data_IF_315855310628
#
_entry.id   IF_315855310628
#
_cell.length_a   1.000
_cell.length_b   1.000
_cell.length_c   1.000
_cell.angle_alpha   90.00
_cell.angle_beta   90.00
_cell.angle_gamma   90.00
#
_symmetry.space_group_name_H-M   'P 1'
#
loop_
_entity.id
_entity.type
_entity.pdbx_description
1 polymer ?
#
# COMPACT_ATOMS: atom_id res chain seq x y z
N UNK A 1 7.25 -6.76 0.68
CA UNK A 1 8.76 -5.78 0.91
C UNK A 1 8.35 -4.47 0.03
N UNK A 2 8.00 -3.36 0.38
CA UNK A 2 8.11 -2.05 0.27
C UNK A 2 8.36 -0.94 1.39
N UNK A 3 9.99 -0.92 1.83
CA UNK A 3 10.52 0.32 2.10
C UNK A 3 10.93 1.27 1.26
N UNK A 4 9.21 2.21 1.05
CA UNK A 4 9.17 3.24 0.56
C UNK A 4 8.28 4.15 1.32
N UNK A 5 9.63 4.27 2.74
CA UNK A 5 9.75 5.46 3.97
C UNK A 5 10.20 6.13 3.48
N UNK A 6 10.17 7.04 2.45
CA UNK A 6 10.68 8.58 2.94
C UNK A 6 11.98 8.51 4.20
N UNK A 7 13.53 8.26 3.54
CA UNK A 7 14.15 8.31 4.50
C UNK A 7 14.44 9.80 5.43
N UNK A 8 13.34 9.55 6.07
CA UNK A 8 13.44 11.11 7.44
C UNK A 8 14.89 11.44 7.93
N UNK A 9 15.71 10.59 7.67
CA UNK A 9 16.85 10.46 8.19
C UNK A 9 18.01 11.55 7.02
N UNK A 10 18.08 11.23 5.89
CA UNK A 10 17.91 11.81 4.55
C UNK A 10 17.54 13.10 4.12
N UNK A 11 16.13 13.59 4.28
CA UNK A 11 15.56 14.42 4.09
C UNK A 11 15.95 15.56 5.06
N UNK A 12 16.15 14.81 6.67
CA UNK A 12 16.56 15.91 7.71
C UNK A 12 18.14 16.23 7.51
N UNK A 13 18.91 15.48 7.28
CA UNK A 13 20.47 15.75 6.89
C UNK A 13 20.32 16.65 5.89
N UNK A 14 19.50 16.84 4.38
CA UNK A 14 19.70 17.45 3.55
C UNK A 14 19.26 19.09 3.91
N UNK A 15 18.35 18.84 4.77
CA UNK A 15 17.67 20.20 5.73
C UNK A 15 18.67 21.00 6.02
N UNK A 16 19.42 20.02 6.88
CA UNK A 16 20.69 20.51 7.68
C UNK A 16 21.44 20.98 7.07
N UNK A 17 21.88 20.94 5.61
CA UNK A 17 23.07 20.71 4.53
C UNK A 17 22.24 22.08 3.87
N UNK A 18 21.52 22.52 3.61
CA UNK A 18 21.23 23.13 2.87
C UNK A 18 20.82 24.79 3.76
N UNK A 19 20.54 24.01 4.95
CA UNK A 19 20.57 25.25 5.99
C UNK A 19 21.64 25.93 6.32
N UNK A 20 23.06 25.27 6.40
CA UNK A 20 24.18 25.53 6.48
C UNK A 20 25.02 26.19 5.39
N UNK A 21 24.29 26.46 4.04
CA UNK A 21 24.83 26.52 2.79
C UNK A 21 24.21 28.55 3.03
N UNK A 22 22.97 28.57 3.04
CA UNK A 22 22.26 29.79 2.82
C UNK A 22 22.58 30.68 4.36
N UNK A 23 23.19 29.91 5.69
CA UNK A 23 23.57 30.87 6.43
C UNK A 23 24.98 31.67 6.08
N UNK A 24 25.23 30.79 5.30
CA UNK A 24 27.01 30.96 4.85
C UNK A 24 27.07 32.55 3.46
N UNK A 25 25.83 32.44 3.02
CA UNK A 25 25.44 33.61 1.73
C UNK A 25 24.87 34.69 2.57
N UNK A 26 24.33 34.65 3.77
CA UNK A 26 23.37 35.61 4.17
C UNK A 26 24.80 36.26 4.95
N UNK A 27 25.34 35.86 5.48
CA UNK A 27 26.72 36.94 6.57
C UNK A 27 27.10 37.85 5.40
N UNK A 28 27.51 37.90 4.53
CA UNK A 28 28.05 38.97 2.93
C UNK A 28 27.48 40.18 2.59
N UNK A 29 26.38 40.49 2.98
CA UNK A 29 25.25 41.56 2.91
C UNK A 29 24.34 42.03 4.08
N UNK A 30 25.02 43.13 4.80
CA UNK A 30 24.05 43.78 5.93
C UNK A 30 24.77 44.98 5.96
N UNK A 31 23.16 45.81 4.79
CA UNK A 31 22.65 46.92 5.25
C UNK A 31 21.58 47.39 4.23
N UNK A 32 19.98 47.32 5.03
CA UNK A 32 19.63 47.73 3.99
C UNK A 32 18.12 47.56 4.96
N UNK A 33 16.89 48.04 4.45
CA UNK A 33 15.50 48.04 5.50
C UNK A 33 14.53 46.57 5.84
N UNK A 34 13.43 47.31 6.95
CA UNK A 34 12.89 46.32 7.35
C UNK A 34 11.71 45.76 6.55
N UNK A 35 11.38 45.93 5.34
CA UNK A 35 10.74 45.68 4.05
C UNK A 35 11.13 44.81 3.59
N UNK A 36 12.61 45.19 2.83
CA UNK A 36 13.62 44.35 2.10
C UNK A 36 13.65 42.93 2.82
N UNK A 37 13.79 42.86 4.20
CA UNK A 37 13.85 41.67 5.02
C UNK A 37 12.65 40.48 4.64
N UNK A 38 11.82 40.90 4.58
CA UNK A 38 10.99 40.03 4.72
C UNK A 38 10.62 39.62 3.32
N UNK A 39 11.16 40.30 2.15
CA UNK A 39 10.70 39.70 0.46
C UNK A 39 12.17 38.65 0.58
N UNK A 40 12.77 39.20 1.00
CA UNK A 40 14.50 38.49 0.86
C UNK A 40 14.07 36.64 1.62
N UNK A 41 13.41 37.04 3.24
CA UNK A 41 13.19 35.77 3.71
C UNK A 41 12.00 34.66 2.82
N UNK A 42 11.45 35.45 2.44
CA UNK A 42 10.21 34.64 1.41
C UNK A 42 11.21 34.14 0.24
N UNK A 43 11.86 34.96 -0.44
CA UNK A 43 12.88 34.09 -1.61
C UNK A 43 13.77 33.08 -1.31
N UNK A 44 14.08 33.41 0.26
CA UNK A 44 14.72 32.24 0.96
C UNK A 44 14.49 30.91 0.65
N UNK A 45 12.98 31.03 1.08
CA UNK A 45 12.09 29.71 1.56
C UNK A 45 11.39 29.38 0.44
N UNK A 46 11.04 30.13 -0.82
CA UNK A 46 10.91 29.71 -1.67
C UNK A 46 12.02 28.68 -2.73
N UNK A 47 13.32 29.12 -2.72
CA UNK A 47 14.09 28.71 -3.18
C UNK A 47 14.81 27.57 -2.24
N UNK A 48 14.66 27.26 -0.70
CA UNK A 48 14.64 26.07 -0.03
C UNK A 48 13.28 24.79 -0.76
N UNK A 49 12.70 24.99 -0.77
CA UNK A 49 11.55 24.27 -0.84
C UNK A 49 11.71 24.29 -3.22
N UNK A 50 11.88 24.90 -3.49
CA UNK A 50 12.60 24.38 -4.87
C UNK A 50 13.76 23.31 -5.19
N UNK A 51 15.05 23.59 -4.14
CA UNK A 51 15.85 22.31 -4.03
C UNK A 51 15.60 21.13 -3.31
N UNK A 52 14.56 21.19 -2.58
CA UNK A 52 14.20 19.93 -1.91
C UNK A 52 12.97 19.23 -2.96
N UNK A 53 12.22 19.85 -4.03
CA UNK A 53 11.67 19.27 -4.60
C UNK A 53 12.40 18.91 -5.42
N UNK A 54 13.71 19.33 -6.06
CA UNK A 54 14.32 18.86 -7.06
C UNK A 54 15.29 17.41 -6.68
N UNK A 55 15.57 17.39 -5.48
CA UNK A 55 16.19 15.84 -4.44
C UNK A 55 15.39 15.07 -4.33
N UNK A 56 13.66 15.31 -4.11
CA UNK A 56 12.92 14.24 -3.93
C UNK A 56 12.55 14.09 -5.50
N UNK A 57 12.89 14.81 -5.96
CA UNK A 57 12.19 14.23 -7.67
C UNK A 57 13.52 13.06 -8.17
N UNK A 58 14.56 13.62 -7.75
CA UNK A 58 15.66 12.40 -8.12
C UNK A 58 16.04 11.60 -7.61
N UNK A 59 15.63 11.70 -6.30
CA UNK A 59 15.27 10.34 -5.45
C UNK A 59 14.65 9.08 -5.78
N UNK A 60 12.70 10.01 -6.09
CA UNK A 60 12.05 8.95 -6.74
C UNK A 60 12.38 8.95 -7.69
N UNK A 61 13.15 8.94 -9.07
CA UNK A 61 13.35 9.14 -10.09
C UNK A 61 14.68 7.87 -10.03
N UNK A 62 15.73 7.64 -9.22
CA UNK A 62 16.16 6.35 -8.70
C UNK A 62 15.69 5.15 -8.19
N UNK A 63 14.98 5.60 -7.05
CA UNK A 63 14.63 3.93 -6.69
C UNK A 63 13.16 3.40 -7.79
N UNK A 64 12.51 4.16 -9.01
CA UNK A 64 11.86 4.06 -9.66
C UNK A 64 12.80 3.13 -10.91
N UNK A 65 14.09 3.35 -11.12
CA UNK A 65 14.92 3.04 -11.83
C UNK A 65 15.53 1.54 -11.39
N UNK A 66 15.99 1.64 -10.51
CA UNK A 66 15.92 0.22 -9.02
C UNK A 66 14.70 -1.00 -8.86
N UNK A 67 13.51 -0.36 -9.01
CA UNK A 67 12.56 -1.06 -9.09
C UNK A 67 12.24 -1.69 -10.69
N UNK A 68 12.29 -0.92 -11.51
CA UNK A 68 12.69 -1.48 -13.11
C UNK A 68 13.34 -2.65 -13.05
N UNK A 69 14.46 -2.35 -12.63
CA UNK A 69 15.70 -3.10 -13.03
C UNK A 69 15.41 -4.65 -12.42
N UNK A 70 14.86 -4.62 -11.13
CA UNK A 70 14.35 -6.04 -9.99
C UNK A 70 13.40 -6.62 -10.52
N UNK A 71 12.24 -5.75 -11.76
CA UNK A 71 11.34 -6.31 -12.28
C UNK A 71 11.78 -7.08 -13.41
N UNK A 72 12.44 -6.60 -13.76
CA UNK A 72 13.17 -7.05 -15.13
C UNK A 72 13.70 -8.74 -15.18
N UNK A 73 14.72 -8.44 -14.12
CA UNK A 73 15.34 -9.79 -13.47
C UNK A 73 14.24 -10.79 -12.92
N UNK A 74 13.54 -10.18 -12.10
CA UNK A 74 12.11 -11.32 -12.22
C UNK A 74 11.50 -11.60 -13.17
N UNK A 75 11.75 -11.27 -14.00
CA UNK A 75 10.71 -11.50 -15.66
C UNK A 75 11.54 -12.29 -15.90
N UNK A 76 12.91 -12.05 -16.54
CA UNK A 76 14.34 -13.39 -17.06
C UNK A 76 13.85 -14.62 -15.77
N UNK A 77 13.89 -14.61 -14.45
CA UNK A 77 14.17 -15.81 -13.81
C UNK A 77 12.61 -16.44 -13.72
N UNK A 78 11.66 -16.27 -13.96
CA UNK A 78 9.95 -16.64 -14.49
C UNK A 78 10.65 -17.48 -15.79
N UNK A 79 10.94 -17.01 -16.95
CA UNK A 79 10.63 -17.63 -18.15
C UNK A 79 12.08 -18.34 -18.29
N UNK A 80 12.93 -18.33 -17.19
CA UNK A 80 14.10 -19.79 -17.48
C UNK A 80 13.00 -20.76 -16.48
N UNK A 81 12.56 -20.65 -15.20
CA UNK A 81 11.41 -21.32 -14.57
C UNK A 81 10.91 -22.45 -15.54
N UNK A 82 10.00 -21.33 -16.59
CA UNK A 82 8.78 -21.67 -17.54
C UNK A 82 9.41 -22.78 -18.35
N UNK A 83 10.59 -21.85 -18.69
CA UNK A 83 11.19 -23.24 -19.75
C UNK A 83 11.78 -24.69 -19.26
N UNK A 84 12.05 -24.32 -18.10
CA UNK A 84 12.81 -25.99 -17.44
C UNK A 84 11.42 -26.77 -17.26
N UNK A 85 10.13 -26.30 -16.49
CA UNK A 85 9.65 -26.67 -17.03
C UNK A 85 8.80 -27.83 -17.80
N UNK A 86 8.20 -26.79 -18.93
CA UNK A 86 8.36 -26.95 -20.31
C UNK A 86 9.52 -28.12 -20.94
N UNK A 87 10.61 -28.11 -20.61
CA UNK A 87 11.38 -29.02 -20.78
C UNK A 87 11.43 -30.50 -19.97
N UNK A 88 11.12 -30.49 -19.03
CA UNK A 88 10.75 -31.76 -18.05
C UNK A 88 9.58 -32.30 -18.01
N UNK A 89 8.23 -31.46 -18.58
CA UNK A 89 7.39 -32.31 -19.18
C UNK A 89 7.28 -32.78 -20.94
N UNK A 90 8.72 -32.48 -21.35
CA UNK A 90 8.72 -32.83 -22.96
C UNK A 90 9.40 -34.55 -23.15
N UNK A 91 9.91 -34.91 -21.70
CA UNK A 91 10.20 -36.01 -21.83
C UNK A 91 9.77 -37.08 -20.33
N UNK A 92 8.46 -37.46 -20.59
CA UNK A 92 8.00 -38.39 -19.99
C UNK A 92 8.78 -40.21 -19.46
N UNK A 93 9.40 -40.35 -19.91
CA UNK A 93 9.83 -42.21 -20.38
C UNK A 93 11.19 -42.34 -19.05
N UNK A 94 11.22 -41.32 -18.38
CA UNK A 94 12.50 -41.51 -17.54
C UNK A 94 11.86 -41.07 -15.87
N UNK A 95 10.98 -41.68 -15.88
CA UNK A 95 10.28 -41.62 -14.33
C UNK A 95 10.04 -42.81 -13.46
N UNK A 96 10.94 -43.94 -13.87
CA UNK A 96 10.44 -44.65 -13.08
C UNK A 96 11.52 -45.71 -12.16
N UNK A 97 13.15 -45.62 -13.11
CA UNK A 97 14.31 -45.66 -12.47
C UNK A 97 15.46 -44.89 -12.21
N UNK A 98 15.26 -43.76 -10.92
CA UNK A 98 16.16 -43.13 -10.61
C UNK A 98 15.32 -42.62 -9.08
N UNK A 99 15.21 -43.70 -8.43
CA UNK A 99 15.17 -43.50 -6.78
C UNK A 99 16.55 -44.19 -6.06
N UNK A 100 17.68 -43.03 -6.56
CA UNK A 100 19.05 -43.46 -5.73
C UNK A 100 19.82 -41.95 -5.82
N UNK A 101 19.83 -41.72 -4.83
CA UNK A 101 21.34 -40.53 -4.69
C UNK A 101 21.04 -39.38 -5.71
N UNK A 102 20.14 -37.86 -5.43
CA UNK A 102 20.56 -36.63 -5.05
C UNK A 102 20.19 -36.13 -3.71
N UNK A 103 21.46 -35.84 -3.47
CA UNK A 103 21.27 -35.12 -1.85
C UNK A 103 20.75 -33.85 -2.29
N UNK A 104 19.74 -33.73 -2.55
CA UNK A 104 19.16 -32.09 -2.88
C UNK A 104 18.93 -31.63 -1.28
N UNK A 105 19.92 -30.28 -1.06
CA UNK A 105 19.57 -29.37 0.31
C UNK A 105 18.10 -29.38 0.90
N UNK A 106 17.43 -29.86 2.02
CA UNK A 106 16.47 -30.36 2.62
C UNK A 106 15.84 -28.88 2.21
N UNK A 107 15.32 -28.88 1.31
CA UNK A 107 13.51 -27.44 1.29
C UNK A 107 12.98 -27.76 0.39
N UNK A 108 12.41 -28.64 -0.42
CA UNK A 108 11.07 -28.52 -1.27
C UNK A 108 10.78 -29.72 -1.47
N UNK A 109 9.60 -29.84 -0.51
CA UNK A 109 8.80 -30.92 -0.52
C UNK A 109 7.62 -30.13 -1.16
N UNK A 110 7.48 -30.07 -2.36
CA UNK A 110 5.94 -29.95 -2.82
C UNK A 110 5.15 -31.04 -2.62
N UNK A 111 4.91 -30.72 -1.18
CA UNK A 111 3.22 -31.59 -0.59
C UNK A 111 2.54 -30.58 -1.29
N UNK A 112 1.30 -31.67 -1.85
CA UNK A 112 0.29 -30.73 -2.52
C UNK A 112 -0.63 -30.78 -1.25
N UNK A 113 -0.49 -29.70 -0.36
CA UNK A 113 -1.16 -30.16 1.05
C UNK A 113 -2.37 -28.97 0.65
N UNK A 114 -3.99 -29.37 0.92
CA UNK A 114 -4.65 -28.69 0.80
C UNK A 114 -4.64 -27.92 1.56
N UNK A 115 -4.55 -26.27 1.60
CA UNK A 115 -4.37 -25.15 1.93
C UNK A 115 -5.80 -25.05 2.55
N UNK A 116 -5.81 -25.46 4.62
CA UNK A 116 -7.80 -24.86 4.66
C UNK A 116 -7.57 -23.68 4.39
N UNK A 117 -8.40 -23.27 3.41
CA UNK A 117 -9.17 -22.25 3.62
C UNK A 117 -9.94 -21.17 4.35
N UNK A 118 -9.60 -20.20 5.31
CA UNK A 118 -10.78 -19.93 6.31
C UNK A 118 -11.34 -18.28 6.05
N UNK A 119 -12.56 -18.74 5.66
CA UNK A 119 -13.72 -17.51 5.32
C UNK A 119 -14.04 -17.11 6.68
N UNK A 120 -13.99 -15.41 6.67
CA UNK A 120 -14.05 -14.70 7.73
C UNK A 120 -15.09 -13.47 7.04
N UNK A 121 -16.27 -12.80 7.54
CA UNK A 121 -17.33 -11.67 7.24
C UNK A 121 -17.01 -10.36 8.24
N UNK A 122 -16.78 -9.58 7.42
CA UNK A 122 -16.99 -8.29 8.91
C UNK A 122 -18.30 -7.40 7.95
N UNK A 123 -19.15 -6.71 8.37
CA UNK A 123 -20.26 -6.42 8.80
C UNK A 123 -20.51 -5.30 9.39
N UNK A 124 -20.00 -4.01 8.53
CA UNK A 124 -19.58 -2.94 9.63
C UNK A 124 -20.30 -1.36 8.83
N UNK A 125 -21.11 -1.30 9.95
CA UNK A 125 -21.65 0.44 10.22
C UNK A 125 -20.38 1.19 10.31
N UNK A 126 -20.09 2.10 9.14
CA UNK A 126 -19.42 3.25 9.58
C UNK A 126 -19.94 4.75 9.88
N UNK A 127 -19.89 5.46 10.55
CA UNK A 127 -21.10 6.87 10.59
C UNK A 127 -20.06 7.79 10.96
N UNK A 128 -20.52 8.66 10.48
CA UNK A 128 -20.02 10.26 10.69
C UNK A 128 -18.57 10.35 8.99
N UNK A 129 -19.14 9.94 7.95
CA UNK A 129 -18.29 9.52 6.65
C UNK A 129 -18.50 10.50 6.21
N UNK A 130 -19.17 11.69 6.23
CA UNK A 130 -18.62 13.03 5.70
C UNK A 130 -17.80 13.71 6.49
N UNK A 131 -16.78 12.92 7.55
CA UNK A 131 -15.32 13.43 8.11
C UNK A 131 -14.14 13.05 6.85
N UNK A 132 -14.60 12.46 6.08
CA UNK A 132 -13.52 11.57 5.26
C UNK A 132 -13.32 12.51 3.73
N UNK A 133 -14.41 13.50 3.81
CA UNK A 133 -14.03 14.55 3.17
C UNK A 133 -13.37 16.18 3.32
N UNK A 134 -13.31 16.26 4.68
CA UNK A 134 -11.52 16.86 5.18
C UNK A 134 -10.48 16.75 4.65
N UNK A 135 -10.08 18.04 4.97
CA UNK A 135 -8.85 18.23 4.81
C UNK A 135 -7.46 16.94 5.75
N UNK A 136 -8.29 16.82 6.69
CA UNK A 136 -6.97 15.81 7.69
C UNK A 136 -7.07 14.63 7.41
N UNK A 137 -6.38 13.76 7.37
CA UNK A 137 -5.94 12.13 6.97
C UNK A 137 -6.64 11.45 8.49
N UNK A 138 -7.60 11.56 8.70
CA UNK A 138 -8.56 10.66 9.53
C UNK A 138 -8.44 9.52 8.83
N UNK A 139 -8.62 8.67 9.17
CA UNK A 139 -8.62 7.01 9.17
C UNK A 139 -10.04 6.56 10.21
N UNK A 140 -11.39 5.62 9.58
CA UNK A 140 -11.87 5.40 10.30
C UNK A 140 -11.93 3.68 10.56
N UNK A 141 -11.77 3.43 11.64
CA UNK A 141 -11.54 1.74 11.72
C UNK A 141 -12.75 0.95 12.27
N UNK A 142 -12.78 -0.48 11.95
CA UNK A 142 -14.12 -1.18 12.20
C UNK A 142 -13.40 -1.72 13.95
N UNK A 143 -14.34 -2.44 14.35
CA UNK A 143 -14.09 -3.49 15.45
C UNK A 143 -13.14 -4.62 15.17
N UNK A 144 -11.72 -5.00 15.77
CA UNK A 144 -11.26 -6.07 15.41
C UNK A 144 -11.93 -7.51 15.37
N UNK A 145 -11.43 -8.41 13.91
CA UNK A 145 -11.33 -9.44 14.56
C UNK A 145 -10.33 -10.27 14.65
N UNK A 146 -10.05 -11.62 15.27
CA UNK A 146 -9.07 -12.32 15.38
C UNK A 146 -9.24 -13.99 14.42
N UNK A 147 -8.00 -13.62 13.18
CA UNK A 147 -8.01 -15.04 12.59
C UNK A 147 -6.40 -14.84 11.76
N UNK A 148 -6.34 -16.23 11.43
CA UNK A 148 -4.82 -16.34 10.88
C UNK A 148 -3.26 -16.11 12.04
N UNK A 149 -4.05 -15.92 12.99
CA UNK A 149 -2.90 -15.05 14.46
C UNK A 149 -2.51 -13.87 14.38
N UNK A 150 -3.26 -13.10 13.78
CA UNK A 150 -3.44 -11.80 14.02
C UNK A 150 -4.90 -11.32 14.24
N UNK A 151 -4.99 -9.82 14.90
CA UNK A 151 -6.30 -9.06 14.72
C UNK A 151 -6.19 -8.25 13.78
N UNK A 152 -7.59 -8.28 13.13
CA UNK A 152 -7.42 -7.73 11.49
C UNK A 152 -8.51 -6.50 11.84
N UNK A 153 -8.51 -5.35 11.38
CA UNK A 153 -9.25 -4.81 11.05
C UNK A 153 -9.58 -3.85 9.81
N UNK A 154 -11.10 -3.06 9.52
CA UNK A 154 -10.96 -2.75 8.68
C UNK A 154 -10.65 -1.05 8.80
N UNK A 155 -9.82 -0.62 7.87
CA UNK A 155 -9.71 0.62 7.45
C UNK A 155 -9.99 1.61 6.56
N UNK A 156 -11.18 2.48 6.98
CA UNK A 156 -11.74 3.58 5.80
C UNK A 156 -10.49 5.23 5.86
N UNK A 157 -10.49 5.48 4.53
CA UNK A 157 -9.06 6.71 4.69
C UNK A 157 -9.67 7.42 3.54
N UNK A 158 -9.13 8.46 3.52
CA UNK A 158 -9.20 9.19 2.00
C UNK A 158 -7.86 9.23 1.52
N UNK A 159 -8.09 9.36 0.26
CA UNK A 159 -6.56 9.38 -0.39
C UNK A 159 -6.79 10.41 -1.64
N UNK A 160 -5.31 11.06 -2.10
CA UNK A 160 -5.47 12.18 -3.10
C UNK A 160 -4.54 11.26 -4.18
N UNK A 161 -5.26 11.52 -5.07
CA UNK A 161 -4.17 11.43 -6.37
C UNK A 161 -3.30 12.59 -6.65
N UNK A 162 -2.13 12.92 -6.89
CA UNK A 162 -1.70 13.94 -7.08
C UNK A 162 -1.93 14.81 -7.90
N UNK A 163 -2.15 14.29 -9.05
CA UNK A 163 -2.35 14.56 -10.65
C UNK A 163 -3.46 15.56 -10.76
N UNK A 164 -4.67 15.08 -10.02
CA UNK A 164 -6.07 15.62 -10.45
C UNK A 164 -7.22 15.90 -9.29
N UNK A 165 -6.21 16.51 -8.64
CA UNK A 165 -7.61 16.76 -7.42
C UNK A 165 -8.98 16.34 -6.99
N UNK A 166 -8.46 14.80 -7.51
CA UNK A 166 -9.40 13.86 -6.93
C UNK A 166 -9.88 13.32 -5.56
N UNK A 167 -10.08 13.33 -4.73
CA UNK A 167 -10.25 12.40 -4.07
C UNK A 167 -10.72 11.10 -4.27
N UNK A 168 -10.76 10.26 -2.83
CA UNK A 168 -11.25 9.12 -3.55
C UNK A 168 -11.32 8.04 -1.63
N UNK A 169 -12.39 7.18 -1.76
CA UNK A 169 -12.38 6.20 -0.76
C UNK A 169 -11.50 5.38 -0.81
N UNK A 170 -10.43 5.44 -0.01
CA UNK A 170 -9.51 4.24 0.60
C UNK A 170 -10.22 3.04 1.31
N UNK A 171 -9.91 1.51 0.95
CA UNK A 171 -10.08 0.28 1.79
C UNK A 171 -9.45 -0.76 2.17
N UNK A 172 -9.10 -1.10 3.05
CA UNK A 172 -8.29 -1.71 3.66
C UNK A 172 -8.82 -2.54 4.48
N UNK A 173 -8.03 -3.75 4.39
CA UNK A 173 -7.72 -4.96 5.46
C UNK A 173 -5.99 -4.62 6.27
N UNK A 174 -6.68 -4.52 7.68
CA UNK A 174 -5.07 -4.12 8.03
C UNK A 174 -5.21 -5.14 9.40
N UNK A 175 -3.99 -5.54 10.02
CA UNK A 175 -3.72 -6.00 10.69
C UNK A 175 -3.47 -5.05 12.09
N UNK A 176 -4.54 -5.03 13.23
CA UNK A 176 -4.54 -3.99 14.18
C UNK A 176 -3.71 -4.05 15.22
N UNK A 177 -2.96 -5.27 15.04
CA UNK A 177 -1.40 -5.57 16.29
C UNK A 177 -0.51 -4.90 15.87
N UNK A 178 0.44 -3.96 16.76
CA UNK A 178 2.30 -3.81 16.94
C UNK A 178 2.85 -5.27 16.54
N UNK A 179 2.51 -6.46 16.84
CA UNK A 179 3.34 -7.46 17.14
C UNK A 179 3.05 -8.87 16.63
N UNK A 180 2.84 -8.07 15.31
CA UNK A 180 2.50 -9.34 14.09
C UNK A 180 4.51 -10.16 14.07
N UNK A 181 3.93 -11.62 14.57
CA UNK A 181 5.51 -12.19 14.29
C UNK A 181 5.98 -11.67 13.49
N UNK A 182 7.54 -11.93 13.78
CA UNK A 182 8.44 -11.84 12.76
C UNK A 182 8.15 -13.26 11.65
N UNK A 183 8.66 -12.88 10.70
CA UNK A 183 8.60 -14.68 9.84
C UNK A 183 6.87 -15.14 9.41
N UNK A 184 5.96 -14.35 10.13
CA UNK A 184 4.45 -14.62 10.00
C UNK A 184 4.20 -13.88 8.60
N UNK A 185 3.64 -14.91 7.37
CA UNK A 185 2.96 -14.33 6.64
C UNK A 185 1.71 -15.22 6.54
N UNK A 186 0.43 -14.22 5.42
CA UNK A 186 -0.52 -14.86 5.40
C UNK A 186 -1.15 -14.63 3.69
N UNK A 187 -1.49 -15.66 2.93
CA UNK A 187 -2.34 -15.29 1.85
C UNK A 187 -3.75 -14.86 2.11
N UNK A 188 -3.96 -13.65 1.39
CA UNK A 188 -5.57 -13.81 1.46
C UNK A 188 -6.30 -13.17 0.61
N UNK A 189 -7.65 -13.30 0.17
CA UNK A 189 -8.49 -13.35 -0.84
C UNK A 189 -9.60 -12.08 -0.54
N UNK A 190 -9.71 -10.88 -0.89
CA UNK A 190 -10.70 -10.04 0.25
C UNK A 190 -11.60 -9.92 -1.54
N UNK A 191 -12.65 -9.66 -0.36
CA UNK A 191 -13.86 -9.17 -1.31
C UNK A 191 -14.72 -8.06 -0.44
N UNK A 192 -15.06 -6.90 -0.64
CA UNK A 192 -15.10 -5.41 -0.29
C UNK A 192 -16.28 -5.42 -1.10
N UNK A 193 -17.91 -4.94 -0.15
CA UNK A 193 -18.73 -4.84 -1.25
C UNK A 193 -19.63 -3.44 -0.47
N UNK A 194 -19.51 -2.30 -1.16
CA UNK A 194 -20.21 -1.22 -0.18
C UNK A 194 -21.71 -1.19 -1.29
N UNK A 195 -22.48 -1.41 -0.20
CA UNK A 195 -24.24 -1.72 -0.18
C UNK A 195 -23.99 -0.17 -0.22
N UNK A 196 -25.68 -0.37 -1.44
CA UNK A 196 -26.57 0.92 -1.61
C UNK A 196 -27.81 0.41 -0.75
N UNK A 197 -28.21 1.63 -0.15
CA UNK A 197 -29.52 1.53 0.71
C UNK A 197 -30.92 1.28 -0.21
N UNK A 198 -30.76 2.11 -1.32
CA UNK A 198 -31.21 1.78 -2.98
C UNK A 198 -31.80 0.06 -3.34
N UNK A 199 -32.41 -0.82 -2.40
CA UNK A 199 -32.35 -2.05 -3.17
C UNK A 199 -32.08 -2.27 -5.00
N UNK A 200 -32.91 -1.22 -5.74
CA UNK A 200 -32.67 -0.92 -6.85
C UNK A 200 -31.24 -0.95 -7.66
N UNK A 201 -30.40 0.05 -7.20
CA UNK A 201 -28.97 0.46 -6.82
C UNK A 201 -27.98 -1.14 -6.78
N UNK A 202 -27.20 -1.46 -7.97
CA UNK A 202 -26.52 -2.36 -7.51
C UNK A 202 -25.27 -1.96 -6.78
N UNK A 203 -24.82 -2.95 -5.55
CA UNK A 203 -23.51 -2.49 -4.35
C UNK A 203 -22.48 -2.39 -5.60
N UNK A 204 -21.17 -1.40 -4.80
CA UNK A 204 -20.05 -1.32 -5.66
C UNK A 204 -18.95 -2.31 -4.60
N UNK A 205 -18.92 -3.43 -5.77
CA UNK A 205 -17.70 -4.33 -5.31
C UNK A 205 -16.22 -4.33 -5.47
N UNK A 206 -15.23 -4.22 -5.24
CA UNK A 206 -13.75 -5.02 -5.36
C UNK A 206 -13.10 -6.36 -4.55
N UNK A 207 -12.86 -6.79 -5.96
CA UNK A 207 -12.09 -8.01 -5.17
C UNK A 207 -10.37 -8.01 -5.98
N UNK A 208 -9.54 -9.10 -4.60
CA UNK A 208 -8.30 -9.37 -5.14
C UNK A 208 -8.01 -10.23 -3.91
N UNK A 209 -6.12 -10.30 -4.16
CA UNK A 209 -5.54 -11.28 -3.52
C UNK A 209 -4.14 -10.57 -3.33
N UNK A 210 -3.65 -10.99 -2.23
CA UNK A 210 -2.42 -10.33 -1.64
C UNK A 210 -1.59 -11.45 -0.62
N UNK A 211 -0.14 -11.33 -0.73
CA UNK A 211 0.48 -11.72 0.40
C UNK A 211 0.58 -10.81 1.65
N UNK A 212 0.33 -11.55 2.44
CA UNK A 212 0.57 -10.21 4.24
C UNK A 212 1.42 -10.63 4.60
N UNK A 213 1.97 -10.22 5.44
CA UNK A 213 3.25 -9.90 5.91
C UNK A 213 3.99 -9.32 7.37
N UNK A 214 4.85 -9.33 8.36
CA UNK A 214 4.31 -8.36 8.88
C UNK A 214 5.03 -7.20 8.85
N UNK A 215 5.80 -7.19 7.73
CA UNK A 215 6.39 -5.41 7.16
C UNK A 215 5.24 -5.31 5.86
N UNK A 216 4.18 -5.61 5.61
CA UNK A 216 3.25 -5.58 4.53
C UNK A 216 2.23 -5.91 5.15
N UNK A 217 1.57 -5.39 6.18
CA UNK A 217 0.81 -6.24 7.17
C UNK A 217 -0.98 -5.35 7.10
N UNK A 218 -1.10 -4.98 5.56
CA UNK A 218 -2.47 -4.40 5.10
C UNK A 218 -2.48 -4.19 3.80
N UNK A 219 -3.61 -4.58 2.94
CA UNK A 219 -3.61 -4.36 1.21
C UNK A 219 -5.45 -3.98 1.50
N UNK A 220 -5.89 -3.71 0.32
CA UNK A 220 -7.31 -3.56 -0.18
C UNK A 220 -6.71 -2.30 -0.92
N UNK A 221 -8.02 -1.02 -1.74
CA UNK A 221 -7.95 -0.22 -2.84
C UNK A 221 -8.12 1.20 -2.03
N UNK A 222 -7.18 1.66 -2.63
CA UNK A 222 -6.45 3.13 -2.25
C UNK A 222 -7.67 4.17 -3.31
N UNK A 223 -7.89 3.31 -3.91
CA UNK A 223 -9.17 4.08 -4.99
C UNK A 223 -10.26 3.29 -4.98
N UNK A 224 -11.13 3.21 -4.31
CA UNK A 224 -12.35 2.49 -4.49
C UNK A 224 -13.24 2.98 -5.05
N UNK A 225 -13.92 3.86 -4.33
CA UNK A 225 -14.88 5.12 -5.23
C UNK A 225 -14.52 6.70 -5.37
N UNK A 226 -14.58 7.12 -6.04
CA UNK A 226 -14.24 8.84 -5.57
C UNK A 226 -15.25 9.68 -4.43
N UNK A 227 -15.11 10.29 -4.13
CA UNK A 227 -15.69 11.20 -2.77
C UNK A 227 -16.77 11.72 -3.25
N UNK A 228 -16.58 12.08 -4.51
CA UNK A 228 -18.33 12.75 -4.92
C UNK A 228 -18.94 11.85 -5.60
N UNK A 229 -18.77 10.44 -6.23
CA UNK A 229 -19.23 9.85 -6.00
C UNK A 229 -20.25 8.72 -5.18
N UNK A 230 -19.24 8.35 -4.13
CA UNK A 230 -19.75 8.24 -2.77
C UNK A 230 -20.90 8.69 -1.97
N UNK A 231 -21.10 10.15 -2.34
CA UNK A 231 -21.72 11.42 -1.60
C UNK A 231 -22.89 11.45 -2.44
N UNK A 232 -23.01 11.16 -3.98
CA UNK A 232 -24.17 11.52 -4.76
C UNK A 232 -25.64 10.96 -4.76
N UNK A 233 -26.03 11.70 -3.77
CA UNK A 233 -27.48 10.73 -3.40
C UNK A 233 -28.24 10.13 -4.63
N UNK A 234 -27.90 10.35 -5.79
CA UNK A 234 -28.40 9.39 -7.14
C UNK A 234 -27.85 7.68 -6.64
N UNK A 235 -26.62 7.58 -5.66
CA UNK A 235 -25.56 6.55 -6.07
C UNK A 235 -26.31 5.54 -4.80
N UNK A 236 -26.98 6.54 -3.94
CA UNK A 236 -27.49 5.08 -2.35
C UNK A 236 -26.91 4.92 -1.52
N UNK A 237 -24.98 5.32 -1.63
CA UNK A 237 -24.53 4.54 -0.77
C UNK A 237 -24.26 5.17 0.75
N UNK A 238 -24.64 6.56 0.94
CA UNK A 238 -24.49 7.55 2.54
C UNK A 238 -26.31 7.88 2.39
N UNK A 239 -26.41 6.77 3.67
CA UNK A 239 -28.04 7.02 4.82
C UNK A 239 -27.02 7.64 6.02
N UNK A 240 -27.86 9.03 6.66
CA UNK A 240 -27.22 9.66 7.67
C UNK A 240 -26.33 9.61 8.20
N UNK A 241 -25.47 10.49 6.88
CA UNK A 241 -23.97 10.12 7.70
C UNK A 241 -23.04 8.85 7.97
N UNK A 242 -23.73 7.90 6.89
CA UNK A 242 -23.12 6.49 7.43
C UNK A 242 -23.28 5.55 6.00
N UNK A 243 -21.94 4.78 5.97
CA UNK A 243 -22.31 3.52 4.99
C UNK A 243 -22.04 2.54 5.57
N UNK A 244 -22.49 1.45 4.97
CA UNK A 244 -22.68 -0.04 5.51
C UNK A 244 -21.91 -1.08 3.97
N UNK A 245 -21.35 -1.85 4.73
CA UNK A 245 -20.27 -2.50 4.23
C UNK A 245 -19.94 -4.06 4.60
N UNK A 246 -20.26 -5.27 3.75
CA UNK A 246 -19.29 -6.53 3.87
C UNK A 246 -17.99 -6.47 3.40
N UNK A 247 -17.29 -7.04 3.67
CA UNK A 247 -16.10 -7.13 3.65
C UNK A 247 -16.00 -9.27 4.28
N UNK A 248 -15.70 -10.07 3.08
CA UNK A 248 -15.38 -10.87 2.85
C UNK A 248 -13.66 -11.19 2.59
N UNK A 249 -13.11 -12.20 4.26
CA UNK A 249 -11.78 -12.17 4.08
C UNK A 249 -11.41 -13.88 3.57
N UNK A 250 -11.09 -14.35 2.82
CA UNK A 250 -10.66 -15.53 2.73
C UNK A 250 -8.62 -15.74 3.15
N UNK A 251 -8.79 -16.56 3.79
CA UNK A 251 -7.33 -16.66 4.43
C UNK A 251 -6.11 -17.95 4.23
N UNK A 252 -5.16 -18.25 3.85
CA UNK A 252 -4.45 -19.53 3.49
C UNK A 252 -3.54 -19.07 3.85
N UNK A 253 -2.43 -20.12 3.96
CA UNK A 253 -1.01 -20.03 4.29
C UNK A 253 -0.28 -19.88 2.92
N UNK A 254 0.77 -18.74 3.26
CA UNK A 254 1.53 -18.29 2.30
C UNK A 254 2.51 -19.69 2.11
N UNK A 255 2.61 -19.88 0.67
CA UNK A 255 3.41 -21.12 -0.27
C UNK A 255 5.05 -20.03 0.23
#
# INVERSE_FOLDING_TARGET
ISDSLIDFDFLKSALDEIDNELTTVNTVNIHENVEEEDEKRELIELRKAAQLHQLVTEKHSEEKKEWEMKEEDLREQIKQLVKAVETAAAQPDRYEQAATVVEVPKKLVVTKSTTEETSHTFRVLFTEISRLRGKTNKVLESATARFAGVDWTIQLHHTSHSNLKKKYLGMNLVAASSSIPEGWSCGVRIQFELHSEDSSLADKTGKGTSILSAQFNGWGWNQFISIDDLFLPANGYVKDDSIFLTVEVNTFAAQ
#
